data_IF_708133107797
#
_entry.id   IF_708133107797
#
_cell.length_a   1.000
_cell.length_b   1.000
_cell.length_c   1.000
_cell.angle_alpha   90.00
_cell.angle_beta   90.00
_cell.angle_gamma   90.00
#
_symmetry.space_group_name_H-M   'P 1'
#
loop_
_entity.id
_entity.type
_entity.pdbx_description
1 polymer ?
#
# COMPACT_ATOMS: atom_id res chain seq x y z
N UNK A 1 14.92 -71.99 -20.02
CA UNK A 1 13.56 -72.15 -20.67
C UNK A 1 12.91 -72.44 -19.41
N UNK A 2 11.87 -71.90 -19.00
CA UNK A 2 10.44 -71.49 -18.00
C UNK A 2 9.66 -70.51 -18.90
N UNK A 3 8.61 -70.61 -18.90
CA UNK A 3 7.32 -69.56 -19.57
C UNK A 3 6.67 -69.40 -18.44
N UNK A 4 5.51 -68.21 -18.44
CA UNK A 4 4.69 -68.13 -17.68
C UNK A 4 4.62 -66.90 -16.04
N UNK A 5 4.27 -65.76 -16.47
CA UNK A 5 2.84 -64.68 -16.35
C UNK A 5 2.45 -64.89 -15.63
N UNK A 6 2.15 -64.00 -14.93
CA UNK A 6 0.97 -63.09 -13.99
C UNK A 6 1.68 -61.59 -14.04
N UNK A 7 0.39 -61.06 -14.86
CA UNK A 7 -0.66 -60.18 -14.59
C UNK A 7 -0.67 -59.03 -13.57
N UNK A 8 -1.07 -57.63 -14.70
CA UNK A 8 -1.06 -56.97 -14.22
C UNK A 8 -1.48 -56.10 -12.81
N UNK A 9 -1.05 -55.54 -11.98
CA UNK A 9 -1.95 -54.40 -10.70
C UNK A 9 -1.54 -53.36 -10.77
N UNK A 10 -1.73 -52.58 -11.95
CA UNK A 10 -1.77 -51.04 -11.68
C UNK A 10 -2.51 -50.45 -11.09
N UNK A 11 -2.76 -50.50 -9.47
CA UNK A 11 -3.39 -49.44 -8.61
C UNK A 11 -2.63 -48.11 -9.02
N UNK A 12 -3.46 -47.24 -9.64
CA UNK A 12 -3.46 -46.21 -9.50
C UNK A 12 -3.99 -45.33 -8.48
N UNK A 13 -3.10 -44.90 -7.20
CA UNK A 13 -3.18 -44.00 -6.31
C UNK A 13 -3.13 -42.48 -7.02
N UNK A 14 -4.71 -42.37 -7.70
CA UNK A 14 -4.89 -40.99 -7.71
C UNK A 14 -4.04 -39.60 -6.87
N UNK A 15 -3.17 -39.42 -7.60
CA UNK A 15 -2.57 -38.26 -6.45
C UNK A 15 -4.04 -37.40 -7.23
N UNK A 16 -5.03 -36.68 -6.37
CA UNK A 16 -5.89 -35.59 -6.22
C UNK A 16 -4.85 -34.32 -5.85
N UNK A 17 -3.96 -33.78 -6.49
CA UNK A 17 -3.48 -32.35 -6.25
C UNK A 17 -4.94 -31.66 -7.05
N UNK A 18 -5.75 -31.80 -6.17
CA UNK A 18 -6.54 -30.14 -6.77
C UNK A 18 -5.75 -29.01 -6.78
N UNK A 19 -6.16 -28.55 -7.85
CA UNK A 19 -5.23 -27.73 -8.41
C UNK A 19 -6.19 -26.38 -8.11
N UNK A 20 -5.99 -25.84 -6.99
CA UNK A 20 -6.20 -24.31 -6.42
C UNK A 20 -5.91 -24.04 -7.59
N UNK A 21 -7.14 -23.59 -8.36
CA UNK A 21 -7.05 -21.98 -8.96
C UNK A 21 -7.08 -20.71 -8.56
N UNK A 22 -5.78 -20.45 -7.88
CA UNK A 22 -5.44 -19.24 -7.27
C UNK A 22 -5.99 -18.52 -8.23
N UNK A 23 -7.00 -17.81 -8.26
CA UNK A 23 -7.30 -16.83 -8.86
C UNK A 23 -6.48 -15.26 -8.64
N UNK A 24 -5.68 -14.93 -9.41
CA UNK A 24 -4.16 -14.06 -9.30
C UNK A 24 -5.78 -13.04 -8.90
N UNK A 25 -5.17 -12.26 -7.68
CA UNK A 25 -5.73 -11.32 -6.63
C UNK A 25 -5.99 -10.42 -8.00
N UNK A 26 -7.73 -9.71 -8.80
CA UNK A 26 -7.40 -8.60 -9.41
C UNK A 26 -7.04 -7.45 -9.00
N UNK A 27 -6.29 -6.84 -9.87
CA UNK A 27 -5.91 -5.22 -9.16
C UNK A 27 -6.56 -4.49 -8.95
N UNK A 28 -7.16 -3.83 -8.07
CA UNK A 28 -8.31 -3.04 -7.58
C UNK A 28 -7.45 -1.58 -8.14
N UNK A 29 -8.39 -1.57 -9.03
CA UNK A 29 -8.28 -0.02 -9.74
C UNK A 29 -8.36 1.38 -8.62
N UNK A 30 -7.36 1.94 -7.93
CA UNK A 30 -7.53 3.02 -6.94
C UNK A 30 -8.98 4.05 -7.52
N UNK A 31 -9.65 4.48 -6.50
CA UNK A 31 -10.71 5.37 -7.11
C UNK A 31 -10.44 7.11 -6.56
N UNK A 32 -11.40 7.93 -6.21
CA UNK A 32 -11.52 9.14 -5.53
C UNK A 32 -11.05 8.93 -4.02
N UNK A 33 -10.39 9.62 -3.72
CA UNK A 33 -10.13 9.47 -2.24
C UNK A 33 -11.39 10.00 -1.80
N UNK A 34 -12.03 9.14 0.02
CA UNK A 34 -12.97 9.81 0.70
C UNK A 34 -12.60 11.56 0.74
N UNK A 35 -14.25 11.64 1.04
CA UNK A 35 -14.13 13.37 2.11
C UNK A 35 -13.16 13.43 2.27
N UNK A 36 -11.92 14.79 2.74
CA UNK A 36 -10.90 15.09 3.83
C UNK A 36 -11.42 16.46 4.51
N UNK A 37 -11.31 16.56 5.85
CA UNK A 37 -11.19 17.98 6.27
C UNK A 37 -10.53 18.58 5.96
N UNK A 38 -11.26 19.83 5.41
CA UNK A 38 -10.32 20.94 4.80
C UNK A 38 -8.90 21.42 5.52
N UNK A 39 -8.16 21.70 4.91
CA UNK A 39 -7.23 22.05 6.06
C UNK A 39 -5.99 23.11 5.20
N UNK A 40 -6.52 24.80 5.40
CA UNK A 40 -6.01 25.65 5.12
C UNK A 40 -4.47 26.25 5.52
N UNK A 41 -3.86 27.48 5.25
CA UNK A 41 -2.98 27.41 5.73
C UNK A 41 -2.97 28.49 7.32
N UNK A 42 -4.29 28.82 7.97
CA UNK A 42 -4.49 29.17 8.98
C UNK A 42 -5.03 28.53 9.79
N UNK A 43 -5.58 27.24 9.32
CA UNK A 43 -6.32 26.01 10.47
C UNK A 43 -5.63 25.84 11.54
N UNK A 44 -5.76 25.11 12.44
CA UNK A 44 -5.13 24.33 13.94
C UNK A 44 -4.36 23.46 12.90
N UNK A 45 -3.14 23.22 13.63
CA UNK A 45 -2.11 21.87 13.44
C UNK A 45 -2.44 20.62 13.85
N UNK A 46 -3.81 20.93 14.69
CA UNK A 46 -4.42 19.50 15.51
C UNK A 46 -5.89 18.90 14.40
N UNK A 47 -5.65 19.95 13.62
CA UNK A 47 -7.06 19.68 13.08
C UNK A 47 -6.77 18.20 12.77
N UNK A 48 -7.96 17.22 12.29
CA UNK A 48 -8.06 15.90 11.93
C UNK A 48 -8.60 16.81 10.05
N UNK A 49 -7.78 15.78 9.40
CA UNK A 49 -7.96 15.54 7.90
C UNK A 49 -8.57 14.84 7.69
N UNK A 50 -8.26 13.21 8.23
CA UNK A 50 -8.42 11.68 7.83
C UNK A 50 -8.14 10.76 9.03
N UNK A 51 -9.30 9.94 9.10
CA UNK A 51 -8.75 8.73 10.14
C UNK A 51 -8.74 7.65 9.32
N UNK A 52 -7.74 6.96 9.53
CA UNK A 52 -6.98 5.76 8.94
C UNK A 52 -6.63 4.70 10.05
N UNK A 53 -7.77 3.98 10.08
CA UNK A 53 -8.03 2.83 11.66
C UNK A 53 -7.32 3.47 12.71
N UNK A 54 -6.38 3.67 12.96
CA UNK A 54 -5.97 4.01 14.76
C UNK A 54 -4.59 5.27 13.71
N UNK A 55 -4.42 5.45 12.86
CA UNK A 55 -3.42 6.87 12.54
C UNK A 55 -4.16 7.45 11.83
N UNK A 56 -3.64 8.91 11.88
CA UNK A 56 -4.23 10.00 12.26
C UNK A 56 -3.51 10.71 11.07
N UNK A 57 -4.64 11.15 9.78
CA UNK A 57 -3.82 12.79 9.29
C UNK A 57 -4.40 13.70 9.81
N UNK A 58 -3.51 14.49 10.81
CA UNK A 58 -3.93 15.54 10.70
C UNK A 58 -3.51 17.03 10.03
N UNK A 59 -3.72 18.59 10.24
CA UNK A 59 -3.78 19.48 9.12
C UNK A 59 -1.55 19.50 9.34
N UNK A 60 -1.08 19.66 10.30
CA UNK A 60 -0.02 19.38 10.74
C UNK A 60 0.77 21.15 10.23
N UNK A 61 2.03 21.13 10.07
CA UNK A 61 2.67 22.46 9.42
C UNK A 61 3.79 21.97 8.43
N UNK A 62 4.94 22.81 8.36
CA UNK A 62 6.25 22.32 7.43
C UNK A 62 6.57 20.86 8.00
N UNK A 63 6.75 20.90 9.00
CA UNK A 63 7.76 19.56 9.43
C UNK A 63 7.17 18.49 9.62
N UNK A 64 5.74 17.99 9.29
CA UNK A 64 4.99 17.19 9.49
C UNK A 64 3.28 17.05 9.35
N UNK A 65 2.77 16.25 8.88
CA UNK A 65 1.26 16.26 8.51
C UNK A 65 1.03 16.79 7.10
N UNK A 66 -0.33 17.01 7.02
CA UNK A 66 -1.33 17.11 5.64
C UNK A 66 -0.24 18.43 4.79
N UNK A 67 -0.03 19.31 5.82
CA UNK A 67 0.98 20.46 4.99
C UNK A 67 2.18 20.03 4.50
N UNK A 68 3.38 19.45 5.48
CA UNK A 68 4.41 18.55 5.26
C UNK A 68 4.25 17.90 3.51
N UNK A 69 3.10 16.76 3.64
CA UNK A 69 3.17 16.25 2.74
C UNK A 69 2.88 17.12 1.62
N UNK A 70 1.91 18.34 1.51
CA UNK A 70 1.63 18.85 0.66
C UNK A 70 2.64 19.32 0.18
N UNK A 71 3.71 20.23 1.31
CA UNK A 71 4.43 21.47 0.49
C UNK A 71 5.71 20.73 0.05
N UNK A 72 6.27 19.31 0.66
CA UNK A 72 7.54 18.76 0.26
C UNK A 72 6.94 17.55 -0.86
N UNK A 73 6.26 16.92 -1.07
CA UNK A 73 5.58 15.90 -1.93
C UNK A 73 5.01 16.13 -2.96
N UNK A 74 4.13 16.91 -2.92
CA UNK A 74 2.93 17.23 -4.13
C UNK A 74 3.89 17.00 -5.33
N UNK A 75 4.59 17.44 -5.70
CA UNK A 75 5.06 17.05 -7.24
C UNK A 75 5.16 15.81 -7.49
N UNK A 76 6.06 14.76 -6.63
CA UNK A 76 6.05 13.48 -6.53
C UNK A 76 4.72 12.64 -6.59
N UNK A 77 4.29 12.84 -5.83
CA UNK A 77 2.25 12.16 -5.86
C UNK A 77 1.86 12.82 -7.08
N UNK A 78 1.57 13.90 -7.67
CA UNK A 78 1.04 14.50 -8.83
C UNK A 78 1.31 13.82 -10.18
N UNK A 79 2.90 13.89 -10.25
CA UNK A 79 3.84 13.05 -11.41
C UNK A 79 3.20 11.30 -11.49
N UNK A 80 3.26 10.61 -10.01
CA UNK A 80 2.25 9.27 -10.35
C UNK A 80 1.34 9.07 -10.36
N UNK A 81 0.29 10.30 -9.60
CA UNK A 81 -1.22 9.82 -9.87
C UNK A 81 -1.74 10.34 -11.50
N UNK A 82 -1.14 10.86 -11.93
CA UNK A 82 -1.17 11.16 -14.01
C UNK A 82 -1.21 10.01 -14.10
N UNK A 83 -0.36 9.05 -13.98
CA UNK A 83 -0.40 7.49 -14.61
C UNK A 83 -1.69 7.09 -14.37
N UNK A 84 -2.23 6.89 -13.39
CA UNK A 84 -3.47 6.72 -12.97
C UNK A 84 -4.77 6.99 -13.14
N UNK A 85 -4.95 8.37 -13.49
CA UNK A 85 -5.61 9.46 -13.65
C UNK A 85 -6.44 9.74 -12.29
N UNK A 86 -5.10 9.86 -11.37
CA UNK A 86 -5.70 10.54 -10.26
C UNK A 86 -5.32 11.91 -10.02
N UNK A 87 -5.78 12.62 -8.82
CA UNK A 87 -4.93 13.51 -8.42
C UNK A 87 -4.26 13.58 -7.16
N UNK A 88 -3.02 14.21 -7.47
CA UNK A 88 -2.34 13.82 -6.08
C UNK A 88 -2.73 13.18 -4.79
N UNK A 89 -3.91 13.88 -4.26
CA UNK A 89 -4.53 13.58 -3.05
C UNK A 89 -4.59 12.46 -3.00
N UNK A 90 -5.60 11.73 -4.31
CA UNK A 90 -5.92 10.46 -4.27
C UNK A 90 -4.90 9.68 -4.15
N UNK A 91 -4.08 9.24 -4.68
CA UNK A 91 -2.63 8.53 -4.16
C UNK A 91 -2.01 8.33 -2.88
N UNK A 92 -1.88 9.80 -2.43
CA UNK A 92 -1.19 10.15 -1.03
C UNK A 92 -2.32 9.03 0.00
N UNK A 93 -4.16 9.52 -0.76
CA UNK A 93 -4.88 8.89 0.54
C UNK A 93 -4.58 6.98 0.25
N UNK A 94 -4.77 6.49 -1.03
CA UNK A 94 -4.50 5.24 -0.76
C UNK A 94 -2.55 4.40 -0.51
N UNK A 95 -1.82 5.37 -0.75
CA UNK A 95 -0.37 4.69 -0.37
C UNK A 95 -0.72 5.11 1.46
N UNK A 96 -1.36 5.98 1.90
CA UNK A 96 -1.53 5.89 3.50
C UNK A 96 -2.58 4.65 4.12
N UNK A 97 -3.52 4.70 3.39
CA UNK A 97 -4.64 3.33 3.62
C UNK A 97 -4.00 1.66 3.59
N UNK A 98 -3.49 1.98 2.28
CA UNK A 98 -2.55 0.27 2.32
C UNK A 98 -1.66 -0.04 3.28
N UNK A 99 -0.59 1.19 3.27
CA UNK A 99 0.59 1.03 4.46
C UNK A 99 0.13 0.89 6.28
N UNK A 100 -1.33 1.33 6.24
CA UNK A 100 -2.16 1.08 7.40
C UNK A 100 -3.16 -0.16 8.21
N UNK A 101 -3.28 -0.46 6.26
CA UNK A 101 -4.42 -1.52 6.24
C UNK A 101 -2.94 -2.95 6.29
N UNK A 102 -1.79 -2.96 5.53
CA UNK A 102 -1.57 -4.21 5.20
C UNK A 102 -0.10 -4.16 4.38
N UNK A 103 0.95 -3.17 5.81
CA UNK A 103 2.27 -3.23 5.01
C UNK A 103 3.33 -4.14 4.74
N UNK A 104 4.51 -3.61 3.77
CA UNK A 104 5.19 -5.12 3.43
C UNK A 104 6.59 -4.72 4.64
N UNK A 105 6.69 -3.88 5.44
CA UNK A 105 7.25 -4.00 6.33
C UNK A 105 6.71 -2.89 7.48
N UNK A 106 6.91 -3.47 9.26
CA UNK A 106 7.18 -2.03 9.99
C UNK A 106 7.83 -1.89 10.70
N UNK A 107 8.52 -0.81 10.77
CA UNK A 107 9.73 -0.73 11.70
C UNK A 107 9.56 0.88 13.06
N UNK A 108 9.41 0.47 14.52
CA UNK A 108 9.47 1.45 15.50
C UNK A 108 10.91 1.80 16.06
N UNK A 109 11.17 2.56 16.04
CA UNK A 109 12.28 3.43 16.50
C UNK A 109 12.34 4.49 17.29
N UNK A 110 12.51 3.91 18.72
CA UNK A 110 12.19 4.96 19.56
C UNK A 110 10.32 5.68 19.62
N UNK A 111 10.41 6.99 19.35
CA UNK A 111 9.12 7.84 19.61
C UNK A 111 8.46 7.46 18.00
N UNK A 112 9.45 6.99 16.88
CA UNK A 112 9.20 7.13 15.40
C UNK A 112 8.84 5.71 14.99
N UNK A 113 7.56 5.48 13.86
CA UNK A 113 7.58 4.40 13.34
C UNK A 113 7.47 4.54 11.76
N UNK A 114 8.21 3.34 10.94
CA UNK A 114 8.11 3.41 9.67
C UNK A 114 7.29 2.27 8.86
N UNK A 115 5.98 2.68 8.00
CA UNK A 115 5.79 1.45 7.58
C UNK A 115 5.72 1.56 5.86
N UNK A 116 5.88 0.56 4.48
CA UNK A 116 6.18 0.71 3.88
C UNK A 116 5.34 -0.23 3.38
N UNK A 117 5.08 0.15 1.69
CA UNK A 117 4.24 -0.92 0.38
C UNK A 117 4.74 -0.68 -0.78
N UNK A 118 4.66 -1.21 -1.37
CA UNK A 118 4.95 -1.47 -2.80
C UNK A 118 3.08 -1.59 -3.74
N UNK A 119 2.64 -0.58 -3.90
CA UNK A 119 1.56 -0.50 -4.71
C UNK A 119 1.92 -0.62 -6.30
N UNK A 120 0.87 -1.27 -7.07
CA UNK A 120 1.05 -1.87 -8.80
C UNK A 120 -0.08 -0.78 -9.18
N UNK A 121 0.30 -0.51 -10.47
CA UNK A 121 0.05 0.00 -11.43
C UNK A 121 -0.65 -1.00 -12.27
N UNK A 122 -2.00 -1.15 -13.11
CA UNK A 122 -1.98 -2.69 -13.74
C UNK A 122 -2.98 -1.84 -15.24
N UNK A 123 -2.55 -2.23 -16.40
CA UNK A 123 -3.29 -1.78 -17.43
C UNK A 123 -4.69 -2.09 -17.64
N UNK A 124 -5.74 -1.93 -18.67
CA UNK A 124 -6.99 -2.90 -18.68
C UNK A 124 -7.15 -4.50 -18.95
N UNK A 125 -5.99 -5.23 -18.99
CA UNK A 125 -5.70 -6.35 -19.86
C UNK A 125 -5.31 -6.87 -18.33
N UNK A 126 -4.99 -6.67 -16.87
CA UNK A 126 -4.11 -7.11 -16.04
C UNK A 126 -3.17 -7.18 -15.90
N UNK A 127 -2.32 -6.45 -17.05
CA UNK A 127 -0.67 -6.77 -16.80
C UNK A 127 -0.03 -5.54 -15.69
N UNK A 128 0.69 -5.87 -15.29
CA UNK A 128 1.45 -4.66 -14.33
C UNK A 128 2.52 -3.73 -15.59
N UNK A 129 2.06 -2.53 -15.47
CA UNK A 129 2.64 -1.94 -15.99
C UNK A 129 3.90 -0.32 -15.13
N UNK A 130 3.36 -0.82 -13.98
CA UNK A 130 4.43 0.49 -13.30
C UNK A 130 3.90 0.05 -12.06
N UNK A 131 5.35 0.00 -10.86
CA UNK A 131 4.63 -0.22 -9.71
C UNK A 131 5.68 0.89 -8.67
N UNK A 132 5.20 1.29 -7.20
CA UNK A 132 5.96 2.37 -6.39
C UNK A 132 5.78 1.88 -5.22
N UNK A 133 6.56 2.14 -4.49
CA UNK A 133 7.02 1.54 -3.21
C UNK A 133 6.48 3.47 -2.35
N UNK A 134 5.70 3.55 -1.16
CA UNK A 134 5.34 4.41 -0.11
C UNK A 134 5.25 4.36 0.90
N UNK A 135 6.36 5.42 1.63
CA UNK A 135 6.40 5.20 3.09
C UNK A 135 5.72 6.10 3.66
N UNK A 136 5.06 5.97 5.09
CA UNK A 136 4.65 6.32 6.08
C UNK A 136 5.14 6.51 7.09
N UNK A 137 6.07 7.44 7.62
CA UNK A 137 6.23 7.79 8.78
C UNK A 137 5.27 8.43 9.98
N UNK A 138 5.09 7.89 11.19
CA UNK A 138 4.43 8.25 12.00
C UNK A 138 4.92 7.79 13.10
N UNK A 139 4.22 9.33 14.64
CA UNK A 139 4.34 8.71 15.86
C UNK A 139 3.93 7.46 16.42
N UNK A 140 4.75 6.67 17.10
CA UNK A 140 4.74 4.86 17.21
C UNK A 140 4.00 5.64 18.81
N UNK A 141 3.72 6.72 19.53
CA UNK A 141 3.19 6.80 20.64
C UNK A 141 1.52 6.71 20.76
N UNK A 142 1.09 7.75 19.72
CA UNK A 142 -0.03 8.29 19.50
C UNK A 142 -0.59 7.99 18.03
N UNK A 143 -0.14 7.50 17.32
CA UNK A 143 -0.55 6.80 15.82
C UNK A 143 -0.81 8.09 14.44
N UNK A 144 -0.34 9.46 15.16
CA UNK A 144 -0.01 10.68 14.02
C UNK A 144 0.83 10.70 12.91
N UNK A 145 0.30 10.44 11.94
CA UNK A 145 1.21 11.16 10.90
C UNK A 145 1.79 11.94 10.86
N UNK A 146 3.38 11.58 10.56
CA UNK A 146 4.38 12.68 10.25
C UNK A 146 4.82 12.77 8.99
N UNK A 147 4.37 11.95 8.01
CA UNK A 147 4.29 12.35 6.64
C UNK A 147 4.68 11.13 6.15
N UNK A 148 4.40 10.99 4.53
CA UNK A 148 4.01 10.24 3.58
C UNK A 148 4.95 10.24 2.36
N UNK A 149 5.43 9.79 1.80
CA UNK A 149 5.64 9.54 0.83
C UNK A 149 6.30 8.62 -0.60
N UNK A 150 6.64 8.92 -1.81
CA UNK A 150 7.22 7.63 -3.09
C UNK A 150 8.28 7.53 -2.17
N UNK A 151 8.98 6.60 -2.86
CA UNK A 151 10.01 6.19 -2.49
C UNK A 151 10.77 4.60 -2.97
N UNK A 152 12.23 4.49 -3.72
CA UNK A 152 12.27 3.32 -3.81
C UNK A 152 12.89 2.10 -2.61
N UNK A 153 13.42 2.82 -1.38
CA UNK A 153 13.78 2.22 -0.57
C UNK A 153 12.69 1.67 0.74
N UNK A 154 12.86 0.43 1.62
CA UNK A 154 11.93 -0.07 2.28
C UNK A 154 12.36 0.80 4.06
N UNK A 155 11.35 0.50 4.73
CA UNK A 155 11.79 0.66 6.02
C UNK A 155 13.01 0.26 6.47
N UNK A 156 14.10 0.92 7.26
CA UNK A 156 15.14 0.38 7.68
C UNK A 156 15.27 0.60 8.94
N UNK A 157 15.60 -0.33 9.86
CA UNK A 157 16.38 -0.03 11.26
C UNK A 157 17.73 1.24 11.51
#
# INVERSE_FOLDING_TARGET
MKKLRVALLACLLALGFGLAVVTPAQAVKLGTRPNWGACGFSDDAQKLVYQFKTFELRCGNASWGYRHIKDGHYDQFQNLARAGGLNWSDLVHWAIHYNVEDPDHVIVNGTDGCRDRLLYLHDRNGREVWQQRFKVVYNALDGRIITAYPTTSICKR
#
